data_IF_730139686066
#
_entry.id   IF_730139686066
#
_cell.length_a   1.000
_cell.length_b   1.000
_cell.length_c   1.000
_cell.angle_alpha   90.00
_cell.angle_beta   90.00
_cell.angle_gamma   90.00
#
_symmetry.space_group_name_H-M   'P 1'
#
loop_
_entity.id
_entity.type
_entity.pdbx_description
1 polymer ?
#
# COMPACT_ATOMS: atom_id res chain seq x y z
N UNK A 1 26.43 15.35 10.05
CA UNK A 1 25.68 13.81 9.19
C UNK A 1 24.66 14.41 8.98
N UNK A 2 24.07 14.05 7.75
CA UNK A 2 22.91 14.27 6.86
C UNK A 2 21.42 13.05 7.44
N UNK A 3 21.78 12.24 8.02
CA UNK A 3 20.63 11.23 8.13
C UNK A 3 20.38 12.08 9.37
N UNK A 4 19.03 11.48 9.81
CA UNK A 4 18.05 11.94 10.89
C UNK A 4 17.23 10.61 11.18
N UNK A 5 16.56 10.61 12.84
CA UNK A 5 15.70 9.76 12.81
C UNK A 5 14.11 9.78 12.19
N UNK A 6 13.26 11.19 12.07
CA UNK A 6 12.47 10.93 10.60
C UNK A 6 12.89 11.13 9.33
N UNK A 7 13.78 10.97 8.94
CA UNK A 7 14.74 10.64 7.70
C UNK A 7 15.78 10.06 7.80
N UNK A 8 16.14 8.55 7.78
CA UNK A 8 16.90 7.84 7.97
C UNK A 8 18.20 8.07 6.69
N UNK A 9 19.19 7.73 6.39
CA UNK A 9 19.84 6.75 5.35
C UNK A 9 19.93 5.29 5.94
N UNK A 10 19.86 4.43 4.56
CA UNK A 10 20.23 3.01 5.10
C UNK A 10 21.43 2.87 3.73
N UNK A 11 22.42 2.03 4.04
CA UNK A 11 23.48 1.81 3.72
C UNK A 11 23.40 -0.04 3.11
N UNK A 12 23.26 -0.64 1.80
CA UNK A 12 23.02 -1.43 1.51
C UNK A 12 23.88 -1.89 0.68
N UNK A 13 24.33 -3.41 0.52
CA UNK A 13 25.15 -4.08 -0.45
C UNK A 13 24.46 -4.18 -1.49
N UNK A 14 25.58 -3.79 -2.84
CA UNK A 14 25.02 -4.39 -3.74
C UNK A 14 25.68 -5.14 -4.98
N UNK A 15 26.37 -5.79 -4.66
CA UNK A 15 27.03 -6.86 -4.83
C UNK A 15 25.97 -7.73 -5.54
N UNK A 16 24.95 -8.25 -4.77
CA UNK A 16 24.33 -9.32 -5.31
C UNK A 16 22.86 -8.41 -5.31
N UNK A 17 22.26 -8.21 -6.34
CA UNK A 17 21.04 -7.52 -6.95
C UNK A 17 19.73 -8.00 -6.44
N UNK A 18 19.88 -9.01 -6.62
CA UNK A 18 18.63 -10.10 -5.58
C UNK A 18 18.81 -9.58 -4.18
N UNK A 19 19.37 -9.86 -3.48
CA UNK A 19 19.65 -9.42 -1.97
C UNK A 19 19.10 -7.77 -1.96
N UNK A 20 19.91 -6.70 -2.41
CA UNK A 20 19.97 -5.47 -2.67
C UNK A 20 18.62 -5.24 -2.54
N UNK A 21 17.48 -5.74 -3.56
CA UNK A 21 16.31 -5.54 -3.71
C UNK A 21 15.31 -5.95 -2.83
N UNK A 22 15.59 -6.91 -2.35
CA UNK A 22 15.05 -7.82 -0.94
C UNK A 22 14.88 -6.71 0.13
N UNK A 23 16.34 -6.04 0.43
CA UNK A 23 16.78 -5.32 1.48
C UNK A 23 15.44 -4.16 1.30
N UNK A 24 15.93 -3.46 0.19
CA UNK A 24 15.03 -1.80 0.01
C UNK A 24 13.83 -2.34 0.08
N UNK A 25 13.30 -3.84 -0.34
CA UNK A 25 11.51 -3.47 -0.35
C UNK A 25 11.13 -3.91 0.55
N UNK A 26 11.64 -4.73 1.80
CA UNK A 26 11.37 -4.54 2.91
C UNK A 26 11.71 -3.65 4.07
N UNK A 27 12.67 -2.67 3.45
CA UNK A 27 12.73 -1.41 4.19
C UNK A 27 11.31 -0.65 3.66
N UNK A 28 11.03 -0.44 2.96
CA UNK A 28 9.88 0.31 2.38
C UNK A 28 8.72 -0.14 3.18
N UNK A 29 8.52 -1.89 3.11
CA UNK A 29 7.17 -1.98 3.20
C UNK A 29 7.06 -2.37 5.10
N UNK A 30 8.32 -2.01 5.87
CA UNK A 30 8.35 -2.05 7.41
C UNK A 30 7.55 -0.44 7.44
N UNK A 31 8.57 0.98 7.09
CA UNK A 31 8.06 1.97 7.22
C UNK A 31 6.46 2.54 6.70
N UNK A 32 6.11 1.73 5.40
CA UNK A 32 4.46 1.73 5.18
C UNK A 32 3.86 1.16 6.04
N UNK A 33 4.23 0.07 6.47
CA UNK A 33 3.76 -0.91 7.50
C UNK A 33 3.07 0.11 8.65
N UNK A 34 4.18 0.92 9.31
CA UNK A 34 3.80 1.70 10.29
C UNK A 34 3.07 3.18 10.34
N UNK A 35 2.71 2.94 9.38
CA UNK A 35 1.48 3.91 8.67
C UNK A 35 -0.03 3.43 9.73
N UNK A 36 -0.17 2.76 9.53
CA UNK A 36 -1.37 1.68 9.94
C UNK A 36 -2.75 1.62 8.80
N UNK A 37 -1.87 1.85 7.35
CA UNK A 37 -3.08 1.91 6.55
C UNK A 37 -4.31 0.83 6.11
N UNK A 38 -5.35 1.29 5.92
CA UNK A 38 -6.64 0.50 5.94
C UNK A 38 -7.29 1.01 4.65
N UNK A 39 -7.88 -0.19 4.03
CA UNK A 39 -8.92 0.26 2.92
C UNK A 39 -9.99 0.83 3.23
N UNK A 40 -10.03 2.14 2.66
CA UNK A 40 -11.72 2.20 3.18
C UNK A 40 -13.12 1.53 3.37
N UNK A 41 -13.88 1.42 4.55
CA UNK A 41 -14.97 0.63 4.78
C UNK A 41 -16.17 1.18 4.11
N UNK A 42 -16.62 0.46 3.32
CA UNK A 42 -17.91 0.58 2.75
C UNK A 42 -19.41 0.68 3.60
N UNK A 43 -19.61 2.14 3.77
CA UNK A 43 -21.43 2.51 4.80
C UNK A 43 -21.97 1.31 3.74
N UNK A 44 -22.89 0.80 4.38
CA UNK A 44 -24.20 0.13 4.11
C UNK A 44 -25.17 0.94 3.24
N UNK A 45 -24.91 2.36 3.25
CA UNK A 45 -25.71 3.20 1.99
C UNK A 45 -24.53 2.84 0.88
N UNK A 46 -23.64 3.31 0.80
CA UNK A 46 -22.87 3.26 -0.18
C UNK A 46 -22.73 1.53 -0.76
N UNK A 47 -23.15 0.99 -0.06
CA UNK A 47 -23.43 -0.56 -0.75
C UNK A 47 -24.38 -0.34 -0.98
N UNK A 48 -25.52 -0.20 -0.76
CA UNK A 48 -26.91 -0.08 -1.23
C UNK A 48 -26.72 0.93 -3.06
N UNK A 49 -26.14 1.69 -2.95
CA UNK A 49 -25.76 2.12 -4.21
C UNK A 49 -25.69 1.33 -5.11
N UNK A 50 -23.95 0.93 -4.67
CA UNK A 50 -23.51 -0.08 -5.37
C UNK A 50 -24.14 -1.28 -5.84
N UNK A 51 -25.15 -1.89 -5.40
CA UNK A 51 -26.55 -2.75 -5.56
C UNK A 51 -27.25 -2.72 -6.61
N UNK A 52 -27.56 -1.35 -6.17
CA UNK A 52 -28.27 -0.71 -7.59
C UNK A 52 -27.82 -0.11 -8.50
N UNK A 53 -26.77 0.39 -8.70
CA UNK A 53 -25.87 0.41 -10.18
C UNK A 53 -25.51 -1.22 -10.84
N UNK A 54 -25.38 -2.12 -9.75
CA UNK A 54 -24.94 -3.59 -10.56
C UNK A 54 -26.56 -4.32 -11.22
N UNK A 55 -27.23 -3.57 -10.37
CA UNK A 55 -28.80 -4.43 -11.65
C UNK A 55 -29.46 -3.57 -12.65
N UNK A 56 -28.62 -2.23 -12.46
CA UNK A 56 -28.99 -1.50 -14.15
C UNK A 56 -28.35 -1.64 -15.11
N UNK A 57 -26.74 -1.98 -14.66
CA UNK A 57 -25.93 -2.39 -15.82
C UNK A 57 -26.03 -3.62 -16.18
N UNK A 58 -26.72 -5.02 -15.43
CA UNK A 58 -27.05 -6.04 -15.99
C UNK A 58 -28.42 -6.56 -16.60
N UNK A 59 -28.80 -5.46 -16.49
CA UNK A 59 -30.61 -4.82 -17.35
C UNK A 59 -30.53 -4.03 -18.67
N UNK A 60 -29.56 -4.04 -19.07
CA UNK A 60 -29.01 -3.21 -20.68
C UNK A 60 -28.41 -4.48 -20.93
N UNK A 61 -28.86 -5.73 -20.94
CA UNK A 61 -28.52 -6.82 -21.84
C UNK A 61 -29.59 -7.73 -22.29
#
# INVERSE_FOLDING_TARGET
ATAAPHAPWFVVPADDKRNMRLIVAQVVLEQLRDLQMSYPQVSAERRAELQGYKKLLLAEK
#
